data_IF_113372878679
#
_entry.id   IF_113372878679
#
_cell.length_a   1.000
_cell.length_b   1.000
_cell.length_c   1.000
_cell.angle_alpha   90.00
_cell.angle_beta   90.00
_cell.angle_gamma   90.00
#
_symmetry.space_group_name_H-M   'P 1'
#
loop_
_entity.id
_entity.type
_entity.pdbx_description
1 polymer ?
#
# COMPACT_ATOMS: atom_id res chain seq x y z
N UNK A 1 -1.68 -12.13 10.32
CA UNK A 1 -2.98 -12.32 9.90
C UNK A 1 -3.37 -10.97 8.57
N UNK A 2 -4.22 -11.27 7.40
CA UNK A 2 -4.36 -10.37 7.53
C UNK A 2 -6.29 -10.54 6.27
N UNK A 3 -6.46 -9.11 5.87
CA UNK A 3 -8.13 -9.32 5.44
C UNK A 3 -8.14 -9.07 3.71
N UNK A 4 -8.63 -9.09 3.04
CA UNK A 4 -8.95 -8.27 1.63
C UNK A 4 -10.37 -8.49 1.94
N UNK A 5 -10.55 -6.86 1.56
CA UNK A 5 -12.63 -6.22 0.75
C UNK A 5 -12.23 -5.50 -0.13
N UNK A 6 -13.47 -5.39 -1.07
CA UNK A 6 -13.42 -4.33 -2.00
C UNK A 6 -14.66 -3.28 -1.69
N UNK A 7 -13.55 -2.34 -1.68
CA UNK A 7 -14.61 -1.66 -1.63
C UNK A 7 -14.61 0.16 -2.50
N UNK A 8 -15.56 0.80 -2.71
CA UNK A 8 -15.40 1.90 -3.70
C UNK A 8 -15.89 3.25 -3.27
N UNK A 9 -14.58 4.26 -3.52
CA UNK A 9 -14.88 5.66 -2.96
C UNK A 9 -15.92 5.93 -3.48
N UNK A 10 -16.36 6.05 -4.54
CA UNK A 10 -17.74 6.28 -5.63
C UNK A 10 -19.29 5.81 -5.49
N UNK A 11 -19.03 4.49 -5.27
CA UNK A 11 -19.86 3.53 -5.68
C UNK A 11 -20.16 3.13 -3.91
N UNK A 12 -19.77 3.15 -3.00
CA UNK A 12 -20.00 2.74 -1.68
C UNK A 12 -19.28 3.24 -1.11
N UNK A 13 -19.63 4.82 -0.79
CA UNK A 13 -18.78 5.92 -0.20
C UNK A 13 -19.29 5.63 1.84
N UNK A 14 -20.20 5.11 1.80
CA UNK A 14 -20.75 4.61 3.20
C UNK A 14 -19.82 3.82 3.82
N UNK A 15 -20.20 2.87 3.07
CA UNK A 15 -19.36 1.11 3.65
C UNK A 15 -18.34 1.77 4.11
N UNK A 16 -17.21 2.34 2.67
CA UNK A 16 -15.68 2.68 2.58
C UNK A 16 -15.31 3.63 3.94
N UNK A 17 -16.22 4.81 4.63
CA UNK A 17 -16.02 5.24 5.55
C UNK A 17 -16.09 4.40 7.30
N UNK A 18 -17.19 3.60 6.97
CA UNK A 18 -17.60 3.19 8.05
C UNK A 18 -16.60 1.97 8.16
N UNK A 19 -15.76 1.58 7.43
CA UNK A 19 -14.71 0.58 6.84
C UNK A 19 -13.35 1.34 7.79
N UNK A 20 -13.33 2.32 7.25
CA UNK A 20 -12.11 2.77 7.70
C UNK A 20 -12.48 3.56 8.90
N UNK A 21 -13.48 4.14 9.65
CA UNK A 21 -13.67 4.38 10.88
C UNK A 21 -13.46 3.77 12.14
N UNK A 22 -13.70 2.05 11.50
CA UNK A 22 -13.68 1.12 12.49
C UNK A 22 -12.54 0.01 12.59
N UNK A 23 -11.48 0.83 11.50
CA UNK A 23 -10.37 -0.30 11.28
C UNK A 23 -9.53 -0.19 12.88
N UNK A 24 -9.00 1.00 13.73
CA UNK A 24 -8.72 1.41 14.68
C UNK A 24 -9.33 0.22 15.59
N UNK A 25 -10.10 0.34 15.85
CA UNK A 25 -10.94 -0.58 17.00
C UNK A 25 -10.74 -2.08 16.53
N UNK A 26 -11.38 -2.25 15.19
CA UNK A 26 -10.64 -3.82 14.91
C UNK A 26 -9.31 -4.32 15.12
N UNK A 27 -8.52 -3.61 15.38
CA UNK A 27 -6.82 -3.72 15.57
C UNK A 27 -6.07 -3.75 14.47
N UNK A 28 -6.55 -2.69 13.43
CA UNK A 28 -5.75 -3.00 11.79
C UNK A 28 -4.62 -2.35 12.17
N UNK A 29 -3.73 -2.32 11.79
CA UNK A 29 -2.37 -2.03 12.13
C UNK A 29 -1.61 -1.37 10.66
N UNK A 30 -2.45 -1.12 9.49
CA UNK A 30 -1.88 -0.57 8.30
C UNK A 30 -2.85 -1.23 7.61
N UNK A 31 -3.49 -0.31 6.57
CA UNK A 31 -4.22 -0.68 5.33
C UNK A 31 -3.43 -0.05 4.26
N UNK A 32 -3.38 -1.03 3.23
CA UNK A 32 -2.98 -1.13 1.75
C UNK A 32 -4.29 -0.60 0.73
N UNK A 33 -4.26 0.22 0.50
CA UNK A 33 -5.31 0.68 -0.41
C UNK A 33 -5.46 0.97 -1.89
N UNK A 34 -5.49 -0.06 -3.18
CA UNK A 34 -5.28 -0.01 -4.33
C UNK A 34 -6.32 0.16 -4.98
N UNK A 35 -6.13 1.74 -6.33
CA UNK A 35 -7.02 2.46 -6.61
C UNK A 35 -6.37 2.89 -8.01
N UNK A 36 -7.03 2.68 -8.81
CA UNK A 36 -6.89 3.29 -10.48
C UNK A 36 -8.37 4.01 -11.03
N UNK A 37 -7.40 5.10 -12.07
CA UNK A 37 -7.94 6.15 -12.39
C UNK A 37 -8.19 7.93 -11.45
N UNK A 38 -9.22 7.96 -11.50
CA UNK A 38 -9.73 9.03 -9.69
C UNK A 38 -9.68 7.95 -8.86
N UNK A 39 -8.23 8.16 -8.62
CA UNK A 39 -7.89 6.96 -7.23
C UNK A 39 -7.75 7.68 -5.80
N UNK A 40 -9.24 8.10 -5.58
CA UNK A 40 -9.44 8.70 -4.24
C UNK A 40 -9.76 7.54 -3.44
N UNK A 41 -9.59 6.48 -3.38
CA UNK A 41 -9.86 5.51 -1.98
C UNK A 41 -8.80 5.80 -1.33
N UNK A 42 -7.51 5.94 -1.34
CA UNK A 42 -6.68 5.99 -0.16
C UNK A 42 -6.37 6.91 0.45
N UNK A 43 -6.79 8.21 -0.02
CA UNK A 43 -6.79 9.41 0.70
C UNK A 43 -7.87 9.67 1.29
N UNK A 44 -9.18 9.02 0.99
CA UNK A 44 -10.69 9.25 1.49
C UNK A 44 -10.66 8.18 2.91
N UNK A 45 -9.87 6.98 3.28
CA UNK A 45 -9.75 5.83 4.02
C UNK A 45 -9.00 7.10 4.72
N UNK A 46 -7.81 7.54 4.45
CA UNK A 46 -6.71 8.09 5.29
C UNK A 46 -7.56 9.71 6.23
N UNK A 47 -8.43 9.98 5.67
CA UNK A 47 -9.59 11.13 6.06
C UNK A 47 -10.21 10.25 7.35
N UNK A 48 -10.30 9.33 7.16
CA UNK A 48 -11.24 8.39 8.25
C UNK A 48 -10.47 7.78 9.36
N UNK A 49 -9.30 7.77 9.49
CA UNK A 49 -8.65 6.58 10.49
C UNK A 49 -7.17 7.09 10.68
N UNK A 50 -6.76 6.95 12.05
CA UNK A 50 -5.33 6.99 11.54
C UNK A 50 -4.57 6.06 11.77
N UNK A 51 -4.97 4.59 11.25
CA UNK A 51 -4.29 3.69 10.87
C UNK A 51 -3.70 4.07 9.84
N UNK A 52 -2.41 3.83 9.84
CA UNK A 52 -1.33 4.18 8.48
C UNK A 52 -1.95 3.65 7.28
N UNK A 53 -2.41 4.85 6.13
CA UNK A 53 -2.86 3.74 5.00
C UNK A 53 -1.61 4.16 3.84
N UNK A 54 -1.20 3.09 3.09
CA UNK A 54 -0.41 2.71 1.56
C UNK A 54 -1.46 2.68 0.93
N UNK A 55 -0.43 3.64 0.14
CA UNK A 55 -1.90 4.02 -1.36
C UNK A 55 -0.74 3.58 -2.22
N UNK A 56 -1.24 2.17 -3.24
CA UNK A 56 -0.91 1.24 -4.44
C UNK A 56 -1.69 2.04 -5.65
N UNK A 57 -1.04 2.98 -6.70
CA UNK A 57 -1.69 3.08 -7.90
C UNK A 57 -2.01 2.22 -8.84
N UNK A 58 -3.29 2.21 -9.33
CA UNK A 58 -3.71 0.73 -10.27
C UNK A 58 -3.42 1.01 -11.54
N UNK A 59 -2.93 0.36 -12.66
CA UNK A 59 -2.52 0.64 -14.06
C UNK A 59 -4.49 1.42 -14.42
N UNK A 60 -4.39 2.16 -14.92
CA UNK A 60 -5.77 2.57 -15.68
C UNK A 60 -5.16 2.34 -17.41
N UNK A 61 -6.23 2.43 -17.94
CA UNK A 61 -7.11 1.68 -19.54
C UNK A 61 -6.46 2.81 -20.17
N UNK A 62 -6.14 4.51 -20.02
CA UNK A 62 -6.07 5.35 -21.13
C UNK A 62 -4.47 5.80 -20.54
N UNK A 63 -4.17 6.36 -19.13
CA UNK A 63 -2.92 6.52 -18.82
C UNK A 63 -1.97 5.86 -18.02
N UNK A 64 -2.11 4.81 -18.17
CA UNK A 64 -1.25 3.80 -17.47
C UNK A 64 -1.00 3.53 -16.16
N UNK A 65 -2.08 3.98 -15.20
CA UNK A 65 -1.55 4.24 -13.79
C UNK A 65 -1.14 5.93 -13.55
N UNK A 66 -0.72 6.95 -14.38
CA UNK A 66 -0.39 7.83 -13.69
C UNK A 66 -1.52 9.30 -13.74
N UNK A 67 -2.33 8.86 -13.99
CA UNK A 67 -4.07 9.36 -13.60
C UNK A 67 -3.84 8.58 -12.09
N UNK A 68 -3.82 7.73 -11.87
CA UNK A 68 -4.02 6.96 -10.49
C UNK A 68 -2.61 7.22 -9.45
N UNK A 69 -1.58 7.35 -10.10
CA UNK A 69 -0.71 8.26 -9.27
C UNK A 69 -0.45 9.76 -8.67
N UNK A 70 -1.10 10.21 -9.57
CA UNK A 70 -1.71 11.35 -9.68
C UNK A 70 -2.43 11.63 -8.43
N UNK A 71 -3.58 11.23 -8.76
CA UNK A 71 -4.64 11.49 -7.57
C UNK A 71 -4.75 10.49 -6.49
N UNK A 72 -3.09 9.90 -5.79
CA UNK A 72 -3.30 9.55 -4.45
C UNK A 72 -1.77 10.52 -3.93
N UNK A 73 -1.10 10.99 -5.19
CA UNK A 73 0.37 11.45 -4.29
C UNK A 73 -0.09 12.75 -3.50
N UNK A 74 -0.33 13.61 -4.17
CA UNK A 74 -0.39 14.62 -4.16
C UNK A 74 -1.12 15.25 -2.56
N UNK A 75 -1.40 14.85 -1.65
CA UNK A 75 -2.48 14.81 -0.32
C UNK A 75 -1.99 16.04 0.56
N UNK A 76 -2.86 16.93 1.09
CA UNK A 76 -2.80 17.77 1.53
C UNK A 76 -2.02 17.61 2.96
N UNK A 77 -1.53 18.84 3.10
CA UNK A 77 -0.76 18.83 4.87
C UNK A 77 -2.21 18.34 5.69
N UNK A 78 -1.36 17.56 6.80
CA UNK A 78 -2.59 16.91 7.95
C UNK A 78 -2.92 15.23 7.11
N UNK A 79 -3.67 15.13 6.34
CA UNK A 79 -3.88 13.91 6.35
C UNK A 79 -2.47 12.92 5.26
N UNK A 80 -1.60 12.55 5.63
CA UNK A 80 -0.69 11.60 4.68
C UNK A 80 -1.02 10.66 4.46
N UNK A 81 -0.55 9.89 3.02
CA UNK A 81 -0.54 8.80 2.52
C UNK A 81 0.55 8.47 2.16
N UNK A 82 1.08 7.30 2.53
CA UNK A 82 2.59 6.67 2.00
C UNK A 82 2.20 6.15 0.28
N UNK A 83 2.65 7.10 -0.58
CA UNK A 83 2.16 6.02 -1.60
C UNK A 83 3.17 5.22 -2.23
N UNK A 84 2.96 4.40 -3.01
CA UNK A 84 3.85 3.14 -3.65
C UNK A 84 3.75 3.32 -4.98
N UNK A 85 5.01 2.33 -6.16
CA UNK A 85 5.08 2.60 -7.34
C UNK A 85 3.72 2.05 -7.82
N UNK A 86 3.30 2.15 -9.19
CA UNK A 86 2.21 1.84 -10.07
C UNK A 86 2.19 0.43 -10.42
N UNK A 87 0.94 -0.37 -9.63
CA UNK A 87 0.63 -1.72 -10.28
C UNK A 87 1.53 -2.69 -9.07
N UNK A 88 1.78 -3.91 -9.76
CA UNK A 88 1.96 -5.16 -8.76
C UNK A 88 3.57 -4.97 -8.23
N UNK A 89 4.62 -3.83 -8.29
CA UNK A 89 6.12 -3.42 -7.82
C UNK A 89 5.52 -2.42 -6.38
N UNK A 90 4.33 -1.82 -6.38
CA UNK A 90 3.88 -0.86 -5.90
C UNK A 90 2.94 -1.68 -4.29
N UNK A 91 2.16 -2.51 -4.93
CA UNK A 91 1.62 -3.87 -4.22
C UNK A 91 2.49 -4.36 -3.18
N UNK A 92 3.25 -4.97 -3.70
CA UNK A 92 4.62 -5.60 -3.25
C UNK A 92 5.35 -4.47 -2.37
N UNK A 93 6.00 -3.36 -2.43
CA UNK A 93 6.34 -2.60 -1.66
C UNK A 93 5.62 -2.09 -0.64
N UNK A 94 4.21 -1.66 -1.17
CA UNK A 94 3.08 -1.54 0.16
C UNK A 94 3.56 -2.54 1.46
N UNK A 95 3.24 -3.91 0.70
CA UNK A 95 2.74 -5.07 2.06
C UNK A 95 4.47 -5.09 2.66
N UNK A 96 5.61 -5.30 2.00
CA UNK A 96 6.79 -5.06 2.54
C UNK A 96 7.01 -3.70 3.53
N UNK A 97 6.36 -2.35 3.19
CA UNK A 97 6.43 -1.34 4.10
C UNK A 97 5.68 -1.72 5.22
N UNK A 98 4.44 -2.15 5.19
CA UNK A 98 3.36 -2.87 6.23
C UNK A 98 4.48 -3.77 7.46
N UNK A 99 4.68 -4.94 6.73
CA UNK A 99 5.65 -5.65 7.31
C UNK A 99 7.13 -4.56 8.39
N UNK A 100 7.62 -3.58 7.55
CA UNK A 100 8.57 -2.87 7.97
C UNK A 100 8.20 -2.11 9.33
N UNK A 101 6.57 -1.54 9.11
CA UNK A 101 6.44 -0.57 10.10
C UNK A 101 5.81 -1.85 11.64
N UNK A 102 5.59 -2.63 11.30
CA UNK A 102 5.19 -4.24 12.38
C UNK A 102 6.67 -4.30 13.39
N UNK A 103 7.86 -4.34 11.96
CA UNK A 103 8.71 -4.83 12.49
C UNK A 103 9.49 -4.27 13.83
N UNK A 104 9.39 -2.71 13.47
CA UNK A 104 10.02 -1.93 14.69
C UNK A 104 9.74 -2.22 16.01
N UNK A 105 8.34 -2.79 16.57
CA UNK A 105 8.51 -3.20 17.39
C UNK A 105 8.05 -5.38 17.74
N UNK A 106 8.41 -5.67 16.41
CA UNK A 106 8.41 -7.26 16.87
C UNK A 106 9.80 -7.72 15.97
N UNK A 107 10.97 -8.00 16.82
CA UNK A 107 11.91 -9.10 16.82
C UNK A 107 11.93 -9.70 15.69
N UNK A 108 11.07 -10.84 16.18
CA UNK A 108 10.85 -11.61 15.15
C UNK A 108 10.36 -11.27 13.50
N UNK A 109 9.54 -10.34 13.39
CA UNK A 109 9.10 -9.95 11.89
C UNK A 109 10.29 -8.99 12.03
N UNK A 110 11.37 -8.67 12.20
CA UNK A 110 12.36 -7.93 11.71
C UNK A 110 13.03 -9.11 11.27
N UNK A 111 13.70 -10.24 11.88
CA UNK A 111 14.79 -10.55 11.39
C UNK A 111 13.92 -11.66 10.52
N UNK A 112 12.80 -11.71 9.91
CA UNK A 112 12.32 -12.54 8.79
C UNK A 112 12.72 -11.54 7.55
N UNK A 113 11.83 -10.42 7.81
CA UNK A 113 12.63 -9.01 6.77
C UNK A 113 13.97 -8.84 6.29
N UNK A 114 14.80 -9.11 7.30
CA UNK A 114 16.29 -9.25 7.26
C UNK A 114 16.47 -10.36 6.10
N UNK A 115 16.12 -11.33 6.35
CA UNK A 115 16.58 -12.71 5.67
C UNK A 115 15.53 -12.98 4.30
N UNK A 116 14.43 -11.84 4.43
CA UNK A 116 13.59 -11.79 3.05
C UNK A 116 14.71 -10.65 2.02
N UNK A 117 15.62 -9.38 2.81
CA UNK A 117 16.44 -8.77 1.85
C UNK A 117 17.88 -9.24 1.61
N UNK A 118 18.39 -10.08 2.31
CA UNK A 118 19.50 -10.91 2.35
C UNK A 118 19.00 -11.85 0.72
N UNK A 119 18.63 -12.56 1.00
CA UNK A 119 17.86 -13.26 -0.55
C UNK A 119 18.19 -12.62 -1.26
N UNK A 120 17.15 -11.33 -1.29
CA UNK A 120 17.07 -10.41 -2.63
C UNK A 120 18.70 -10.32 -3.24
N UNK A 121 19.14 -9.69 -2.42
CA UNK A 121 20.63 -9.21 -2.27
C UNK A 121 21.87 -10.63 -3.24
N UNK A 122 20.97 -11.75 -2.68
CA UNK A 122 21.91 -13.14 -3.33
C UNK A 122 21.18 -13.38 -5.09
N UNK A 123 20.16 -13.01 -5.03
CA UNK A 123 19.50 -13.31 -6.23
C UNK A 123 20.23 -12.30 -7.43
N UNK A 124 20.49 -11.33 -7.11
CA UNK A 124 20.82 -9.76 -7.50
C UNK A 124 22.35 -9.96 -8.12
N UNK A 125 23.58 -10.87 -7.03
CA UNK A 125 24.23 -11.23 -6.75
C UNK A 125 24.88 -12.10 -7.94
N UNK A 126 24.07 -12.81 -8.40
CA UNK A 126 23.88 -14.39 -9.18
C UNK A 126 23.30 -14.10 -10.19
N UNK A 127 22.81 -12.58 -10.69
CA UNK A 127 22.34 -12.32 -12.01
C UNK A 127 23.52 -12.50 -13.41
N UNK A 128 23.30 -12.91 -14.24
CA UNK A 128 24.58 -12.80 -15.32
C UNK A 128 23.57 -12.41 -16.69
N UNK A 129 24.25 -12.00 -17.46
CA UNK A 129 23.85 -11.13 -18.83
C UNK A 129 23.25 -12.56 -19.41
N UNK A 130 22.55 -12.54 -20.46
CA UNK A 130 22.11 -13.08 -21.44
C UNK A 130 23.67 -13.77 -22.46
N UNK A 131 23.33 -14.72 -22.95
CA UNK A 131 24.75 -15.20 -23.57
C UNK A 131 24.58 -13.92 -24.74
N UNK A 132 25.27 -13.83 -25.26
CA UNK A 132 25.48 -12.86 -26.99
C UNK A 132 25.40 -13.84 -27.96
#
# INVERSE_FOLDING_TARGET
TFETRVVSAHRMPDDMFAYAEAAQGRGLRAIIAGAGGAAHLPGMIAAKTIVPVLGVPVASKHLQGVDSLHSIVQMPKGIPVATFAIGNAGAANAALFAVALLASTDAALAEKLQAFRLAQTDVARNMTLPPV
#
